data_IF_270186557855
#
_entry.id   IF_270186557855
#
_cell.length_a   1.000
_cell.length_b   1.000
_cell.length_c   1.000
_cell.angle_alpha   90.00
_cell.angle_beta   90.00
_cell.angle_gamma   90.00
#
_symmetry.space_group_name_H-M   'P 1'
#
loop_
_entity.id
_entity.type
_entity.pdbx_description
1 polymer ?
#
# COMPACT_ATOMS: atom_id res chain seq x y z
N UNK A 1 -1.78 9.97 15.67
CA UNK A 1 -1.82 8.64 15.94
C UNK A 1 -1.84 8.25 14.86
N UNK A 2 -1.83 6.88 14.08
CA UNK A 2 -2.14 6.14 12.82
C UNK A 2 -3.48 5.53 13.09
N UNK A 3 -4.34 5.72 11.52
CA UNK A 3 -5.56 4.52 11.63
C UNK A 3 -4.79 3.08 10.77
N UNK A 4 -4.99 2.29 11.36
CA UNK A 4 -5.38 1.23 10.49
C UNK A 4 -6.32 0.96 10.12
N UNK A 5 -7.38 1.20 8.70
CA UNK A 5 -7.93 0.41 8.27
C UNK A 5 -7.82 -0.69 7.70
N UNK A 6 -8.93 -1.83 8.47
CA UNK A 6 -8.96 -3.29 8.47
C UNK A 6 -10.08 -3.31 7.51
N UNK A 7 -10.29 -3.90 5.99
CA UNK A 7 -11.21 -3.87 5.21
C UNK A 7 -12.72 -4.55 5.85
N UNK A 8 -12.03 -5.39 6.83
CA UNK A 8 -12.92 -6.14 7.29
C UNK A 8 -13.92 -5.99 8.81
N UNK A 9 -13.22 -4.86 9.53
CA UNK A 9 -13.68 -4.45 10.93
C UNK A 9 -14.14 -3.02 10.38
N UNK A 10 -14.08 -2.60 9.57
CA UNK A 10 -14.17 -1.03 9.95
C UNK A 10 -13.64 -0.25 10.82
N UNK A 11 -12.50 -0.39 11.53
CA UNK A 11 -12.51 -0.26 13.23
C UNK A 11 -11.16 1.05 12.73
N UNK A 12 -11.28 1.93 13.35
CA UNK A 12 -9.64 2.89 13.31
C UNK A 12 -8.83 2.18 14.78
N UNK A 13 -7.60 1.47 14.61
CA UNK A 13 -6.89 1.37 15.70
C UNK A 13 -5.42 2.31 15.44
N UNK A 14 -5.41 2.14 16.90
CA UNK A 14 -4.03 3.28 16.52
C UNK A 14 -2.79 2.59 16.65
N UNK A 15 -1.59 3.10 15.93
CA UNK A 15 -0.68 2.24 15.41
C UNK A 15 0.47 1.80 16.63
N UNK A 16 0.54 2.15 17.50
CA UNK A 16 1.15 1.37 18.34
C UNK A 16 0.35 0.11 18.65
N UNK A 17 -1.14 0.45 19.17
CA UNK A 17 -2.02 -0.92 19.10
C UNK A 17 -1.76 -1.80 17.97
N UNK A 18 -1.87 -1.40 16.95
CA UNK A 18 -1.89 -2.48 15.64
C UNK A 18 -0.55 -2.86 15.52
N UNK A 19 0.51 -2.40 15.97
CA UNK A 19 1.97 -2.71 15.59
C UNK A 19 2.28 -4.29 16.73
N UNK A 20 1.97 -3.75 17.86
CA UNK A 20 1.57 -4.96 18.69
C UNK A 20 0.49 -6.10 18.05
N UNK A 21 -0.51 -5.85 17.95
CA UNK A 21 -1.43 -6.87 17.37
C UNK A 21 -1.14 -7.44 15.95
N UNK A 22 -0.15 -7.03 15.05
CA UNK A 22 -0.13 -7.01 13.82
C UNK A 22 -0.09 -8.72 13.43
N UNK A 23 0.43 -9.07 14.03
CA UNK A 23 0.51 -10.67 13.41
C UNK A 23 -0.76 -11.53 14.47
N UNK A 24 -1.23 -11.08 15.39
CA UNK A 24 -2.58 -11.60 16.05
C UNK A 24 -3.59 -11.74 15.13
N UNK A 25 -3.60 -10.07 14.87
CA UNK A 25 -4.68 -10.00 13.56
C UNK A 25 -4.43 -10.74 12.56
N UNK A 26 -3.43 -11.02 12.11
CA UNK A 26 -2.97 -11.98 10.49
C UNK A 26 -3.37 -13.55 10.95
N UNK A 27 -3.18 -13.99 12.33
CA UNK A 27 -3.31 -15.03 12.54
C UNK A 27 -4.88 -15.32 13.02
N UNK A 28 -5.58 -14.24 13.52
CA UNK A 28 -7.14 -14.62 13.36
C UNK A 28 -7.81 -14.25 12.54
N UNK A 29 -7.22 -14.02 11.56
CA UNK A 29 -7.95 -13.73 10.00
C UNK A 29 -7.92 -14.55 9.08
N UNK A 30 -7.06 -15.44 9.70
CA UNK A 30 -6.30 -16.93 9.02
C UNK A 30 -7.39 -18.08 9.27
N UNK A 31 -7.48 -18.19 10.47
CA UNK A 31 -8.29 -18.56 11.19
C UNK A 31 -9.87 -18.86 11.06
N UNK A 32 -10.45 -17.60 10.93
CA UNK A 32 -11.58 -17.22 10.58
C UNK A 32 -11.70 -17.52 9.49
N UNK A 33 -10.76 -17.72 8.38
CA UNK A 33 -10.70 -18.44 6.93
C UNK A 33 -11.33 -16.95 6.30
N UNK A 34 -10.62 -15.72 6.50
CA UNK A 34 -10.97 -14.21 5.84
C UNK A 34 -9.99 -13.82 5.60
N UNK A 35 -8.75 -14.77 5.60
CA UNK A 35 -7.26 -14.67 4.87
C UNK A 35 -6.50 -15.71 4.36
N UNK A 36 -6.02 -16.16 3.17
CA UNK A 36 -4.93 -16.54 3.35
C UNK A 36 -3.59 -15.82 2.82
N UNK A 37 -3.59 -14.92 2.49
CA UNK A 37 -2.85 -13.73 2.22
C UNK A 37 -3.17 -12.69 2.96
N UNK A 38 -2.23 -11.66 2.99
CA UNK A 38 -2.34 -10.28 3.11
C UNK A 38 -1.84 -9.11 2.41
N UNK A 39 -2.31 -7.84 2.06
CA UNK A 39 -1.65 -7.19 1.69
C UNK A 39 -1.69 -5.98 2.47
N UNK A 40 -0.43 -5.08 2.31
CA UNK A 40 -0.23 -3.51 2.90
C UNK A 40 -0.16 -2.95 1.43
N UNK A 41 -1.04 -1.14 1.32
CA UNK A 41 -1.16 -0.21 0.35
C UNK A 41 -0.10 0.47 1.57
N UNK A 42 0.73 0.64 0.83
CA UNK A 42 1.84 2.22 2.02
C UNK A 42 1.62 3.03 0.52
N UNK A 43 1.95 4.21 1.49
CA UNK A 43 1.98 5.27 0.63
C UNK A 43 2.33 6.74 0.91
N UNK A 44 2.48 7.78 0.57
CA UNK A 44 3.06 8.77 1.16
C UNK A 44 2.41 10.49 0.78
N UNK A 45 3.05 11.58 1.63
CA UNK A 45 2.48 12.65 1.17
C UNK A 45 2.59 13.16 -0.14
N UNK A 46 3.75 12.64 -0.73
CA UNK A 46 3.94 12.75 -2.19
C UNK A 46 2.66 12.36 -3.29
N UNK A 47 2.20 11.30 -2.80
CA UNK A 47 1.42 10.61 -3.38
C UNK A 47 -0.11 10.74 -2.65
N UNK A 48 -0.74 12.20 -2.99
CA UNK A 48 -1.86 12.47 -2.19
C UNK A 48 -3.32 11.73 -3.34
N UNK A 49 -2.97 11.39 -4.38
CA UNK A 49 -4.42 10.29 -4.84
C UNK A 49 -4.42 9.03 -4.30
N UNK A 50 -3.49 8.51 -3.97
CA UNK A 50 -4.06 7.11 -2.69
C UNK A 50 -4.16 7.71 -1.47
N UNK A 51 -4.14 8.43 -1.04
CA UNK A 51 -4.45 9.10 0.04
C UNK A 51 -6.27 9.77 -0.13
N UNK A 52 -6.32 10.70 -0.67
CA UNK A 52 -7.56 10.15 -1.28
C UNK A 52 -8.47 9.63 -1.82
N UNK A 53 -8.17 8.46 -2.21
CA UNK A 53 -8.75 7.34 -2.62
C UNK A 53 -8.72 6.54 -1.34
N UNK A 54 -8.49 6.26 -0.70
CA UNK A 54 -8.33 5.75 0.64
C UNK A 54 -9.25 6.21 1.56
N UNK A 55 -9.49 8.01 2.07
CA UNK A 55 -10.11 8.43 2.75
C UNK A 55 -11.60 8.18 2.27
N UNK A 56 -12.01 8.14 0.79
CA UNK A 56 -13.16 7.73 0.19
C UNK A 56 -13.59 6.59 0.25
N UNK A 57 -14.89 6.18 0.94
CA UNK A 57 -15.77 4.94 1.41
C UNK A 57 -15.93 4.04 0.15
N UNK A 58 -16.64 4.80 -0.99
CA UNK A 58 -16.78 4.31 -2.28
C UNK A 58 -15.60 3.20 -2.55
N UNK A 59 -14.17 3.90 -2.73
CA UNK A 59 -13.58 3.32 -3.08
C UNK A 59 -12.58 1.95 -2.50
N UNK A 60 -12.96 2.31 -0.98
CA UNK A 60 -12.98 1.24 0.36
C UNK A 60 -13.56 -0.29 -0.12
N UNK A 61 -14.92 0.30 -0.19
CA UNK A 61 -15.88 -0.89 -0.47
C UNK A 61 -15.55 -1.52 -2.14
N UNK A 62 -15.21 -1.12 -2.61
CA UNK A 62 -14.83 -1.47 -4.48
C UNK A 62 -13.57 -2.14 -4.08
N UNK A 63 -12.72 -1.77 -2.94
CA UNK A 63 -11.49 -2.90 -2.72
C UNK A 63 -12.18 -3.93 -2.12
N UNK A 64 -12.90 -3.78 -0.81
CA UNK A 64 -13.14 -4.56 -0.23
C UNK A 64 -14.45 -5.76 -0.67
N UNK A 65 -15.04 -5.13 -1.80
CA UNK A 65 -15.43 -6.43 -2.83
C UNK A 65 -14.81 -6.93 -3.63
N UNK A 66 -13.10 -6.37 -4.10
CA UNK A 66 -12.61 -7.36 -4.87
C UNK A 66 -11.67 -8.31 -4.14
N UNK A 67 -11.08 -7.65 -3.09
CA UNK A 67 -10.16 -8.65 -1.97
C UNK A 67 -11.02 -9.74 -1.45
N UNK A 68 -12.06 -9.81 -1.13
CA UNK A 68 -13.38 -11.14 -1.16
C UNK A 68 -12.78 -11.68 0.24
N UNK A 69 -13.04 -13.13 0.43
CA UNK A 69 -12.36 -13.62 2.06
C UNK A 69 -11.44 -14.42 1.81
N UNK A 70 -10.15 -13.95 0.87
CA UNK A 70 -9.18 -14.73 0.81
C UNK A 70 -7.69 -13.77 0.89
N UNK A 71 -8.13 -12.52 0.63
CA UNK A 71 -7.35 -11.10 1.11
C UNK A 71 -7.38 -10.48 1.53
N UNK A 72 -6.83 -10.08 3.10
CA UNK A 72 -7.02 -9.10 3.76
C UNK A 72 -5.99 -7.93 3.29
N UNK A 73 -6.77 -6.96 3.47
CA UNK A 73 -6.27 -5.27 2.74
C UNK A 73 -6.17 -4.63 3.78
N UNK A 74 -5.02 -3.85 4.19
CA UNK A 74 -4.39 -3.10 5.22
C UNK A 74 -4.29 -2.03 4.78
N UNK A 75 -4.72 -0.43 5.06
CA UNK A 75 -3.85 0.77 4.69
C UNK A 75 -3.35 1.28 5.91
N UNK A 76 -2.09 2.08 5.66
CA UNK A 76 -1.32 2.49 6.63
C UNK A 76 -1.96 3.97 6.69
N UNK A 77 -2.87 4.42 7.24
CA UNK A 77 -3.52 5.75 7.06
C UNK A 77 -2.40 7.08 8.11
N UNK A 78 -2.09 7.94 7.24
CA UNK A 78 -1.44 9.53 7.77
C UNK A 78 -2.76 10.20 8.08
N UNK A 79 -3.72 10.47 9.60
CA UNK A 79 -4.39 11.68 9.18
C UNK A 79 -3.78 13.46 9.31
N UNK A 80 -3.95 14.15 8.57
CA UNK A 80 -3.30 15.51 8.54
C UNK A 80 -3.61 16.45 10.13
N UNK A 81 -4.92 15.62 10.93
CA UNK A 81 -4.87 16.04 11.59
C UNK A 81 -4.44 14.93 13.24
N UNK A 82 -4.00 14.21 13.14
CA UNK A 82 -2.73 13.46 13.84
C UNK A 82 -1.62 14.09 13.92
N UNK A 83 -1.03 14.95 12.61
CA UNK A 83 0.12 15.26 12.59
C UNK A 83 0.09 16.77 13.42
N UNK A 84 -1.16 17.15 13.30
CA UNK A 84 -1.61 18.46 13.80
C UNK A 84 -1.39 18.57 15.33
N UNK A 85 -2.12 17.20 15.56
CA UNK A 85 -1.78 17.44 17.34
C UNK A 85 0.01 16.89 17.70
N UNK A 86 0.37 16.04 17.34
CA UNK A 86 1.66 15.64 17.10
C UNK A 86 2.50 16.61 17.37
N UNK A 87 2.16 17.32 16.18
CA UNK A 87 3.01 18.99 16.04
C UNK A 87 3.00 19.92 17.22
N UNK A 88 1.30 20.12 17.49
CA UNK A 88 1.02 20.82 18.76
C UNK A 88 1.71 20.43 20.13
N UNK A 89 2.07 19.17 20.14
CA UNK A 89 2.59 18.68 21.18
C UNK A 89 4.02 18.64 21.82
N UNK A 90 4.56 18.50 20.08
CA UNK A 90 6.04 18.69 20.27
C UNK A 90 6.24 20.31 19.84
N UNK A 91 5.29 20.96 19.72
CA UNK A 91 5.79 22.87 20.07
C UNK A 91 5.30 22.63 21.46
N UNK A 92 4.40 22.63 22.12
CA UNK A 92 4.23 22.74 23.88
C UNK A 92 5.25 22.40 24.52
N UNK A 93 5.65 20.87 24.25
CA UNK A 93 7.49 20.46 24.64
C UNK A 93 8.65 21.05 24.49
N UNK A 94 8.62 22.21 23.17
CA UNK A 94 9.87 23.18 22.84
C UNK A 94 9.06 24.42 23.29
N UNK A 95 7.78 24.75 23.63
CA UNK A 95 7.82 26.40 23.66
C UNK A 95 7.25 26.44 25.60
N UNK A 96 8.50 26.07 25.82
CA UNK A 96 8.54 26.43 27.71
C UNK A 96 9.74 27.56 27.52
N UNK A 97 9.46 28.04 26.38
CA UNK A 97 10.29 29.17 25.56
C UNK A 97 9.90 30.03 24.98
N UNK A 98 8.90 30.85 24.43
CA UNK A 98 8.63 32.14 23.15
C UNK A 98 7.84 31.25 21.87
N UNK A 99 6.88 32.52 21.93
CA UNK A 99 6.74 32.05 20.33
C UNK A 99 5.41 32.01 20.01
N UNK A 100 4.20 32.38 20.55
CA UNK A 100 3.00 32.30 19.82
C UNK A 100 2.85 32.83 18.72
N UNK A 101 2.49 32.59 17.57
CA UNK A 101 1.73 32.80 15.90
C UNK A 101 3.14 33.11 14.71
N UNK A 102 3.13 31.64 15.05
CA UNK A 102 3.48 31.26 13.16
C UNK A 102 3.31 29.87 12.83
N UNK A 103 2.34 30.10 11.30
CA UNK A 103 2.35 29.09 10.92
C UNK A 103 3.31 27.94 10.37
N UNK A 104 4.20 27.62 11.25
CA UNK A 104 5.26 26.63 10.94
C UNK A 104 3.99 25.03 9.71
N UNK A 105 4.41 25.39 9.08
CA UNK A 105 4.25 23.52 8.01
C UNK A 105 5.40 22.96 8.22
N UNK A 106 5.77 21.77 9.18
CA UNK A 106 7.26 21.43 8.91
C UNK A 106 7.02 20.39 8.34
N UNK A 107 8.10 20.73 7.20
CA UNK A 107 8.41 19.98 6.26
C UNK A 107 9.18 19.02 6.52
N UNK A 108 9.60 17.93 7.33
CA UNK A 108 10.44 17.06 7.95
C UNK A 108 10.23 15.99 8.56
N UNK A 109 8.62 15.93 8.65
CA UNK A 109 8.04 14.71 9.05
C UNK A 109 7.39 14.04 8.02
N UNK A 110 8.44 13.20 7.32
CA UNK A 110 8.12 12.70 6.06
C UNK A 110 6.87 11.23 7.03
N UNK A 111 5.94 10.88 6.77
CA UNK A 111 5.07 10.21 6.74
C UNK A 111 6.19 8.65 7.00
N UNK A 112 6.05 8.10 6.07
CA UNK A 112 6.71 6.83 5.49
C UNK A 112 7.86 6.27 6.19
N UNK A 113 8.22 7.55 7.61
CA UNK A 113 9.31 7.08 8.49
C UNK A 113 8.42 5.84 9.39
N UNK A 114 7.50 6.10 10.13
CA UNK A 114 6.86 4.96 10.60
C UNK A 114 6.20 3.85 10.07
N UNK A 115 5.51 3.98 8.68
CA UNK A 115 5.72 2.42 7.91
C UNK A 115 6.87 1.84 7.43
N UNK A 116 7.76 2.54 7.23
CA UNK A 116 8.75 2.24 6.95
C UNK A 116 9.22 1.31 7.91
N UNK A 117 9.10 1.91 9.13
CA UNK A 117 9.89 0.84 11.18
C UNK A 117 9.39 -0.01 10.76
N UNK A 118 7.51 -0.21 10.67
CA UNK A 118 6.93 -1.19 10.58
C UNK A 118 7.28 -2.26 9.85
N UNK A 119 7.38 -2.10 8.32
CA UNK A 119 7.68 -2.66 7.09
C UNK A 119 9.67 -3.41 7.50
N UNK A 120 10.67 -2.21 8.07
CA UNK A 120 11.50 -2.86 8.13
C UNK A 120 11.17 -4.17 9.66
N UNK A 121 10.60 -3.63 10.51
CA UNK A 121 10.33 -4.57 11.54
C UNK A 121 9.83 -6.06 11.13
N UNK A 122 9.61 -6.41 10.37
CA UNK A 122 8.49 -7.60 10.13
C UNK A 122 9.08 -8.10 8.71
N UNK A 123 9.72 -6.91 7.82
CA UNK A 123 10.09 -7.80 6.29
C UNK A 123 11.36 -7.32 6.34
N UNK A 124 12.20 -7.57 6.77
CA UNK A 124 13.65 -7.33 7.29
C UNK A 124 14.31 -5.35 6.91
N UNK A 125 15.23 -5.43 7.00
CA UNK A 125 16.45 -4.01 6.63
C UNK A 125 16.63 -3.31 5.42
N UNK A 126 16.48 -4.45 4.77
CA UNK A 126 16.87 -4.47 2.73
C UNK A 126 15.65 -4.24 2.28
N UNK A 127 14.82 -3.77 2.94
CA UNK A 127 13.73 -3.63 1.75
C UNK A 127 13.26 -2.34 2.03
N UNK A 128 13.32 -2.16 0.31
CA UNK A 128 13.63 -0.56 -0.14
C UNK A 128 12.01 -0.38 -0.85
N UNK A 129 11.19 0.58 0.02
CA UNK A 129 9.96 1.03 -0.40
C UNK A 129 10.13 2.57 -1.40
N UNK A 130 9.38 2.09 -2.34
CA UNK A 130 9.29 3.09 -3.35
C UNK A 130 7.84 3.57 -3.56
N UNK A 131 7.45 4.70 -2.90
CA UNK A 131 5.63 5.38 -3.06
C UNK A 131 5.17 5.50 -4.30
N UNK A 132 3.59 4.95 -4.15
CA UNK A 132 3.45 4.45 -3.44
C UNK A 132 3.15 2.99 -4.14
N UNK A 133 2.89 1.84 -2.96
CA UNK A 133 3.34 0.29 -3.33
C UNK A 133 2.21 -0.09 -2.95
N UNK A 134 2.36 -1.60 -2.87
CA UNK A 134 1.27 -2.50 -2.41
C UNK A 134 2.26 -4.10 -1.99
N UNK A 135 2.69 -4.19 -0.92
CA UNK A 135 2.87 -5.49 -0.26
C UNK A 135 2.18 -6.20 0.31
N UNK A 136 2.29 -7.59 -0.76
CA UNK A 136 1.59 -8.88 -0.15
C UNK A 136 1.99 -9.26 0.47
N UNK A 137 1.55 -10.15 1.28
CA UNK A 137 2.76 -10.80 2.21
C UNK A 137 1.84 -12.02 2.40
N UNK A 138 2.41 -13.42 3.41
CA UNK A 138 1.83 -14.16 3.88
C UNK A 138 2.40 -14.50 5.57
N UNK A 139 1.97 -14.64 6.57
CA UNK A 139 2.28 -14.97 8.23
C UNK A 139 2.53 -16.35 7.93
N UNK A 140 2.87 -17.07 8.97
CA UNK A 140 3.06 -18.48 9.56
C UNK A 140 2.95 -18.34 11.26
N UNK A 141 1.95 -18.33 12.17
CA UNK A 141 2.19 -18.13 13.67
C UNK A 141 2.49 -16.63 14.08
N UNK A 142 4.07 -16.49 14.21
CA UNK A 142 4.88 -15.35 15.06
C UNK A 142 5.30 -14.89 13.73
N UNK A 143 5.83 -14.88 12.26
CA UNK A 143 6.61 -14.03 11.45
C UNK A 143 6.03 -14.08 10.07
N UNK A 144 6.09 -12.87 9.30
CA UNK A 144 6.46 -13.14 7.71
C UNK A 144 7.08 -13.97 7.39
N UNK A 145 6.49 -14.78 6.44
CA UNK A 145 7.22 -15.91 5.67
C UNK A 145 7.80 -15.76 4.41
N UNK A 146 6.75 -14.90 3.68
CA UNK A 146 7.49 -14.40 2.38
C UNK A 146 6.93 -13.14 1.66
N UNK A 147 6.96 -12.22 0.89
CA UNK A 147 6.22 -11.00 0.81
C UNK A 147 7.01 -10.71 -0.45
N UNK A 148 6.20 -9.55 -1.85
CA UNK A 148 6.36 -9.30 -2.55
C UNK A 148 5.46 -7.92 -2.68
N UNK A 149 7.20 -7.28 -3.32
CA UNK A 149 6.57 -5.26 -2.98
C UNK A 149 6.28 -5.44 -4.84
N UNK A 150 5.14 -4.47 -4.77
CA UNK A 150 4.68 -4.09 -5.88
C UNK A 150 4.71 -2.05 -5.99
N UNK A 151 5.55 -1.53 -6.91
CA UNK A 151 4.92 -0.44 -7.16
C UNK A 151 4.26 -0.01 -7.58
N UNK A 152 3.23 1.08 -7.11
CA UNK A 152 2.09 2.04 -8.28
C UNK A 152 2.52 2.95 -9.31
N UNK A 153 2.15 2.56 -10.65
CA UNK A 153 2.82 3.52 -11.46
C UNK A 153 1.85 4.61 -12.33
N UNK A 154 0.72 4.81 -11.91
CA UNK A 154 -0.02 5.74 -12.39
C UNK A 154 -0.03 7.13 -11.24
N UNK A 155 -0.02 8.16 -12.05
CA UNK A 155 0.09 9.41 -11.13
C UNK A 155 -1.61 9.92 -11.23
N UNK A 156 -2.41 8.76 -11.49
CA UNK A 156 -3.53 9.96 -11.76
C UNK A 156 -4.48 8.89 -10.93
N UNK A 157 -5.44 9.83 -10.02
CA UNK A 157 -6.29 9.19 -9.06
C UNK A 157 -6.82 7.93 -9.62
N UNK A 158 -8.06 7.97 -10.64
CA UNK A 158 -8.45 7.14 -11.12
C UNK A 158 -7.96 5.84 -11.84
N UNK A 159 -6.62 6.11 -12.29
CA UNK A 159 -5.67 5.54 -13.25
C UNK A 159 -5.24 4.23 -11.88
N UNK A 160 -4.62 5.02 -10.52
CA UNK A 160 -3.68 4.87 -9.79
C UNK A 160 -5.28 3.21 -9.34
N UNK A 161 -6.42 3.75 -9.01
CA UNK A 161 -7.43 3.38 -8.24
C UNK A 161 -7.32 1.90 -8.99
N UNK A 162 -7.66 2.29 -10.39
CA UNK A 162 -7.81 0.70 -11.13
C UNK A 162 -6.67 -0.25 -11.21
N UNK A 163 -5.21 0.72 -11.27
CA UNK A 163 -3.97 -0.09 -10.97
C UNK A 163 -4.18 -1.46 -9.55
N UNK A 164 -4.54 -0.19 -8.76
CA UNK A 164 -4.66 -1.24 -7.42
C UNK A 164 -5.25 -1.82 -7.43
N UNK A 165 -6.43 -1.76 -7.94
CA UNK A 165 -7.77 -2.81 -7.71
C UNK A 165 -7.82 -3.77 -8.90
N UNK A 166 -6.79 -3.70 -9.71
CA UNK A 166 -6.26 -5.05 -10.43
C UNK A 166 -5.59 -5.76 -9.97
N UNK A 167 -4.32 -5.28 -9.27
CA UNK A 167 -3.46 -6.16 -8.65
C UNK A 167 -4.49 -7.05 -6.94
N UNK A 168 -4.85 -6.04 -6.66
CA UNK A 168 -5.66 -6.65 -5.09
C UNK A 168 -6.77 -7.70 -5.67
N UNK A 169 -7.62 -7.68 -7.28
CA UNK A 169 -8.28 -8.55 -7.23
C UNK A 169 -7.82 -9.96 -8.13
N UNK A 170 -6.68 -9.50 -9.48
CA UNK A 170 -6.14 -10.42 -9.86
C UNK A 170 -5.43 -11.76 -8.31
N UNK A 171 -4.40 -10.96 -7.22
CA UNK A 171 -4.15 -12.00 -6.21
C UNK A 171 -5.45 -12.46 -5.64
N UNK A 172 -6.40 -12.00 -5.03
CA UNK A 172 -7.80 -12.75 -4.73
C UNK A 172 -8.12 -13.85 -5.42
N UNK A 173 -8.81 -13.55 -6.92
CA UNK A 173 -9.00 -14.37 -7.91
C UNK A 173 -7.71 -15.61 -7.91
N UNK A 174 -6.44 -15.62 -7.74
CA UNK A 174 -5.51 -16.13 -7.76
C UNK A 174 -5.94 -17.57 -6.44
N UNK A 175 -6.40 -16.69 -5.47
CA UNK A 175 -6.94 -17.80 -4.51
C UNK A 175 -7.74 -18.33 -4.08
N UNK A 176 -8.87 -18.04 -5.48
CA UNK A 176 -10.10 -18.96 -4.90
C UNK A 176 -9.82 -20.21 -5.56
N UNK A 177 -8.79 -20.21 -6.04
CA UNK A 177 -8.45 -21.58 -6.92
C UNK A 177 -8.40 -22.73 -5.74
N UNK A 178 -7.58 -21.86 -4.25
CA UNK A 178 -6.61 -23.20 -3.56
C UNK A 178 -7.73 -23.33 -2.77
N UNK A 179 -7.54 -25.00 -2.34
CA UNK A 179 -8.52 -25.69 -1.66
C UNK A 179 -7.67 -25.42 0.11
N UNK A 180 -8.86 -24.85 0.87
CA UNK A 180 -8.42 -24.32 2.35
C UNK A 180 -8.10 -25.55 3.08
N UNK A 181 -8.46 -26.72 2.81
CA UNK A 181 -8.32 -27.77 4.03
C UNK A 181 -7.04 -28.38 3.58
N UNK A 182 -6.29 -28.54 2.53
CA UNK A 182 -5.08 -29.35 2.13
C UNK A 182 -4.37 -27.72 1.24
N UNK A 183 -3.25 -26.90 1.56
CA UNK A 183 -2.31 -26.30 0.80
C UNK A 183 -1.54 -26.34 1.60
N UNK A 184 -0.19 -26.18 1.26
CA UNK A 184 0.73 -25.41 1.72
C UNK A 184 0.92 -23.62 1.40
N UNK A 185 1.59 -23.50 2.10
CA UNK A 185 1.37 -21.99 2.33
C UNK A 185 2.25 -21.23 1.45
N UNK A 186 3.86 -22.09 1.01
CA UNK A 186 4.54 -21.68 0.00
C UNK A 186 3.91 -21.60 -1.45
N UNK A 187 3.22 -22.71 -1.66
CA UNK A 187 2.57 -22.59 -3.34
C UNK A 187 0.99 -21.60 -2.86
N UNK A 188 0.51 -21.77 -2.23
CA UNK A 188 -0.75 -20.21 -2.17
C UNK A 188 0.07 -18.69 -2.22
N UNK A 189 1.19 -18.36 -1.55
CA UNK A 189 2.00 -17.39 -1.92
C UNK A 189 2.69 -17.26 -3.12
N UNK A 190 3.45 -18.45 -3.81
CA UNK A 190 3.71 -18.43 -5.07
C UNK A 190 2.99 -17.89 -6.53
N UNK A 191 1.37 -18.49 -6.12
CA UNK A 191 0.53 -18.43 -7.24
C UNK A 191 0.26 -16.70 -6.83
N UNK A 192 0.21 -15.79 -5.95
CA UNK A 192 -0.36 -14.64 -5.50
C UNK A 192 1.25 -13.52 -6.08
N UNK A 193 2.19 -14.28 -5.97
CA UNK A 193 3.75 -13.31 -6.55
C UNK A 193 3.49 -13.75 -8.22
N UNK A 194 3.59 -14.77 -8.63
CA UNK A 194 3.44 -15.23 -10.02
C UNK A 194 2.57 -14.15 -10.74
N UNK A 195 1.20 -14.08 -10.02
CA UNK A 195 0.53 -13.41 -10.79
C UNK A 195 0.59 -11.89 -10.71
N UNK A 196 1.27 -11.02 -9.66
CA UNK A 196 1.08 -9.65 -9.55
C UNK A 196 2.59 -9.26 -10.20
N UNK A 197 3.44 -9.90 -10.20
CA UNK A 197 4.58 -9.63 -10.98
C UNK A 197 4.22 -9.90 -12.18
N UNK A 198 3.41 -10.80 -13.09
CA UNK A 198 3.03 -11.05 -14.54
C UNK A 198 2.64 -9.71 -14.64
N UNK A 199 1.39 -8.93 -14.04
CA UNK A 199 0.76 -8.01 -14.52
C UNK A 199 1.70 -7.05 -14.03
N UNK A 200 2.61 -6.48 -13.41
CA UNK A 200 3.59 -5.88 -13.18
C UNK A 200 4.45 -5.48 -14.44
N UNK A 201 4.93 -6.73 -14.99
CA UNK A 201 5.90 -6.98 -15.87
C UNK A 201 5.09 -6.48 -17.13
N UNK A 202 4.12 -6.62 -17.43
CA UNK A 202 3.04 -6.07 -18.73
C UNK A 202 2.60 -4.62 -18.44
N UNK A 203 2.77 -4.08 -17.24
CA UNK A 203 2.76 -2.76 -17.42
C UNK A 203 3.60 -1.65 -17.59
N UNK A 204 4.68 -1.91 -17.10
CA UNK A 204 6.19 -1.96 -17.54
C UNK A 204 6.31 -2.19 -19.32
N UNK A 205 6.18 -3.13 -19.50
CA UNK A 205 6.07 -3.49 -21.15
C UNK A 205 5.40 -2.39 -22.12
N UNK A 206 4.31 -2.08 -21.30
CA UNK A 206 3.15 -0.86 -22.17
C UNK A 206 4.20 0.18 -22.11
N UNK A 207 4.23 0.71 -20.98
CA UNK A 207 4.91 1.97 -20.71
C UNK A 207 6.28 2.39 -21.93
N UNK A 208 7.37 1.03 -21.72
CA UNK A 208 8.05 1.43 -22.33
C UNK A 208 8.02 1.72 -23.88
N UNK A 209 7.09 0.61 -24.68
CA UNK A 209 6.33 0.96 -25.80
C UNK A 209 5.52 2.18 -26.21
N UNK A 210 4.72 2.72 -25.36
CA UNK A 210 4.39 4.22 -25.58
C UNK A 210 5.29 5.13 -25.15
N UNK A 211 6.95 4.75 -24.82
CA UNK A 211 8.17 5.96 -25.15
C UNK A 211 8.31 5.69 -25.96
N UNK A 212 8.69 4.98 -26.74
CA UNK A 212 9.39 4.89 -28.07
C UNK A 212 8.54 4.63 -29.54
N UNK A 213 7.03 5.09 -28.94
CA UNK A 213 6.27 5.02 -29.95
C UNK A 213 6.52 6.71 -29.72
N UNK A 214 6.12 7.51 -28.96
CA UNK A 214 6.29 9.35 -28.76
C UNK A 214 8.01 9.74 -29.17
N UNK A 215 8.49 9.15 -29.34
CA UNK A 215 10.07 9.64 -29.66
C UNK A 215 10.05 9.59 -31.54
N UNK A 216 9.24 8.33 -32.22
CA UNK A 216 9.23 8.11 -33.03
C UNK A 216 8.36 9.25 -33.72
N UNK A 217 7.16 9.64 -33.17
CA UNK A 217 6.20 10.46 -33.73
C UNK A 217 7.02 12.01 -33.76
N UNK A 218 7.86 12.43 -32.52
CA UNK A 218 8.64 13.50 -32.64
C UNK A 218 9.22 13.64 -33.59
N UNK A 219 9.97 12.48 -33.86
CA UNK A 219 11.32 11.99 -34.97
C UNK A 219 11.01 12.36 -36.62
N UNK A 220 9.60 12.01 -36.58
CA UNK A 220 9.02 12.07 -37.67
C UNK A 220 8.36 13.56 -38.07
N UNK A 221 7.81 14.11 -37.13
CA UNK A 221 7.80 15.44 -36.98
C UNK A 221 8.52 15.95 -37.30
N UNK A 222 10.06 16.26 -36.61
CA UNK A 222 10.83 16.73 -36.86
C UNK A 222 11.80 16.65 -38.31
N UNK A 223 11.40 15.53 -39.08
CA UNK A 223 12.00 15.28 -40.33
C UNK A 223 11.38 15.48 -41.28
N UNK A 224 10.01 15.44 -40.82
CA UNK A 224 9.27 16.53 -42.11
C UNK A 224 9.00 17.79 -42.16
N UNK A 225 9.42 18.64 -40.71
CA UNK A 225 9.41 19.74 -40.98
C UNK A 225 10.72 20.38 -41.72
N UNK A 226 11.67 19.50 -42.23
CA UNK A 226 13.16 20.03 -43.09
C UNK A 226 12.94 19.42 -44.01
N UNK A 227 11.43 19.50 -44.98
CA UNK A 227 11.35 19.61 -45.81
C UNK A 227 10.56 20.33 -46.82
#
# INVERSE_FOLDING_TARGET
MFTVNINSKGTNSCYEQFEEEFLEICNQHKNEGRALVFAFIVYDFENAHISQMLNNSDYWISLNAVSGNYLTVFSLHYKPEDMKEKLMEMMRQKMDGAIKNLHFIPANQNPSLDSNNLIKKYFGNDITINYPSVLFFQTNGEKVTDYRLIELDQERLEDSFIELKKYIRSAANALTEVNREQYDEKTVFNLVDQTVSGIRQAIQIKKGIKIISSITELATTVTGLNQ
#
